data_IF_013793615913
#
_entry.id   IF_013793615913
#
_cell.length_a   1.000
_cell.length_b   1.000
_cell.length_c   1.000
_cell.angle_alpha   90.00
_cell.angle_beta   90.00
_cell.angle_gamma   90.00
#
_symmetry.space_group_name_H-M   'P 1'
#
loop_
_entity.id
_entity.type
_entity.pdbx_description
1 polymer ?
#
# COMPACT_ATOMS: atom_id res chain seq x y z
N UNK A 1 -6.10 -14.16 46.82
CA UNK A 1 -7.74 -14.73 47.03
C UNK A 1 -7.62 -15.76 45.56
N UNK A 2 -8.09 -16.55 45.72
CA UNK A 2 -8.68 -17.88 45.05
C UNK A 2 -9.49 -17.10 43.63
N UNK A 3 -9.65 -17.26 42.29
CA UNK A 3 -10.77 -16.79 41.32
C UNK A 3 -11.44 -18.22 41.29
N UNK A 4 -12.26 -18.27 41.95
CA UNK A 4 -13.92 -18.96 41.61
C UNK A 4 -14.29 -18.77 39.88
N UNK A 5 -13.98 -19.61 39.43
CA UNK A 5 -14.45 -19.78 38.21
C UNK A 5 -15.81 -20.67 38.21
N UNK A 6 -16.88 -20.06 37.73
CA UNK A 6 -18.03 -20.67 37.86
C UNK A 6 -18.44 -21.85 36.69
N UNK A 7 -18.47 -22.71 36.39
CA UNK A 7 -18.51 -23.91 35.69
C UNK A 7 -19.66 -23.43 34.70
N UNK A 8 -20.60 -22.49 34.84
CA UNK A 8 -21.67 -21.88 34.06
C UNK A 8 -21.44 -21.13 33.26
N UNK A 9 -20.16 -20.58 33.24
CA UNK A 9 -19.65 -19.16 32.37
C UNK A 9 -18.73 -20.00 31.17
N UNK A 10 -18.50 -21.38 31.53
CA UNK A 10 -17.32 -21.89 30.85
C UNK A 10 -18.63 -22.28 29.21
N UNK A 11 -18.30 -21.74 28.29
CA UNK A 11 -18.81 -21.82 27.37
C UNK A 11 -17.78 -22.92 26.01
N UNK A 12 -18.01 -23.61 25.80
CA UNK A 12 -16.98 -24.30 24.77
C UNK A 12 -17.84 -24.25 23.38
N UNK A 13 -17.29 -23.19 21.96
CA UNK A 13 -17.35 -22.91 20.93
C UNK A 13 -16.94 -23.99 20.21
N UNK A 14 -17.19 -24.55 19.01
CA UNK A 14 -16.79 -25.53 18.53
C UNK A 14 -16.83 -24.57 17.10
N UNK A 15 -15.22 -24.42 16.10
CA UNK A 15 -15.66 -24.05 14.86
C UNK A 15 -15.01 -25.18 13.92
N UNK A 16 -15.94 -25.36 12.43
CA UNK A 16 -15.49 -26.38 11.92
C UNK A 16 -14.60 -25.54 10.46
N UNK A 17 -13.09 -26.18 10.63
CA UNK A 17 -12.10 -25.40 9.62
C UNK A 17 -12.14 -26.37 8.53
N UNK A 18 -11.85 -25.84 7.31
CA UNK A 18 -11.48 -26.40 5.96
C UNK A 18 -9.97 -26.25 5.67
N UNK A 19 -9.10 -27.01 5.59
CA UNK A 19 -7.73 -27.00 5.61
C UNK A 19 -7.50 -27.35 4.20
N UNK A 20 -7.10 -26.76 3.15
CA UNK A 20 -7.05 -26.50 1.72
C UNK A 20 -5.07 -26.79 1.89
N UNK A 21 -4.71 -28.25 0.68
CA UNK A 21 -3.58 -28.19 0.70
C UNK A 21 -2.86 -28.62 -0.60
N UNK A 22 -1.68 -27.84 -0.99
CA UNK A 22 -1.07 -27.91 -1.67
C UNK A 22 -0.69 -29.41 -2.35
N UNK A 23 -1.06 -29.44 -4.06
CA UNK A 23 -0.55 -30.62 -4.29
C UNK A 23 0.36 -30.55 -5.50
N UNK A 24 1.24 -31.60 -5.85
CA UNK A 24 2.41 -30.92 -7.08
C UNK A 24 2.40 -32.94 -7.53
N UNK A 25 1.47 -33.00 -8.28
CA UNK A 25 1.62 -34.61 -9.26
C UNK A 25 0.66 -35.39 -7.94
N UNK A 26 -0.32 -35.01 -7.49
CA UNK A 26 -1.07 -35.63 -6.58
C UNK A 26 -0.67 -35.79 -5.30
N UNK A 27 0.98 -35.39 -5.00
CA UNK A 27 1.39 -35.38 -3.68
C UNK A 27 1.30 -34.06 -3.05
N UNK A 28 1.60 -34.23 -2.07
CA UNK A 28 1.22 -32.93 -0.82
C UNK A 28 2.62 -32.62 -1.01
N UNK A 29 2.07 -31.26 -1.13
CA UNK A 29 3.82 -29.68 -0.76
C UNK A 29 4.20 -29.99 0.36
N UNK A 30 5.30 -30.48 0.79
CA UNK A 30 5.82 -30.50 1.86
C UNK A 30 6.76 -29.40 2.51
N UNK A 31 7.46 -29.11 3.48
CA UNK A 31 7.93 -27.43 3.54
C UNK A 31 9.36 -27.54 2.79
N UNK A 32 10.02 -28.51 2.65
CA UNK A 32 11.25 -28.92 2.06
C UNK A 32 11.00 -28.54 0.41
N UNK A 33 9.42 -28.99 0.14
CA UNK A 33 9.46 -28.45 -1.60
C UNK A 33 9.37 -26.63 -1.49
N UNK A 34 8.39 -26.27 -0.43
CA UNK A 34 7.56 -25.02 -0.53
C UNK A 34 9.07 -23.88 -0.45
N UNK A 35 10.06 -24.46 0.24
CA UNK A 35 11.42 -23.71 0.18
C UNK A 35 12.16 -23.60 -1.03
N UNK A 36 12.23 -24.10 -1.66
CA UNK A 36 12.32 -24.37 -3.09
C UNK A 36 11.86 -23.36 -4.27
N UNK A 37 10.59 -22.89 -4.09
CA UNK A 37 10.05 -22.21 -4.73
C UNK A 37 10.46 -20.67 -5.58
N UNK A 38 10.61 -20.33 -6.26
CA UNK A 38 11.35 -19.11 -6.89
C UNK A 38 10.34 -18.04 -6.03
N UNK A 39 11.42 -17.31 -5.30
CA UNK A 39 10.63 -16.37 -4.90
C UNK A 39 10.18 -14.89 -6.15
N UNK A 40 9.45 -14.32 -6.04
CA UNK A 40 9.14 -13.14 -7.26
C UNK A 40 7.91 -12.26 -6.17
N UNK A 41 7.77 -11.50 -7.10
CA UNK A 41 6.86 -10.35 -6.61
C UNK A 41 5.66 -10.76 -7.69
N UNK A 42 4.91 -11.11 -6.77
CA UNK A 42 3.21 -10.96 -7.23
C UNK A 42 2.74 -10.13 -8.11
N UNK A 43 2.75 -8.79 -7.83
CA UNK A 43 1.76 -7.64 -7.71
C UNK A 43 3.12 -6.76 -8.60
N UNK A 44 3.16 -6.70 -10.04
CA UNK A 44 3.98 -5.65 -10.43
C UNK A 44 3.91 -4.18 -10.36
N UNK A 45 4.74 -3.28 -10.53
CA UNK A 45 5.20 -1.76 -10.19
C UNK A 45 3.54 -0.95 -10.52
N UNK A 46 2.91 -1.59 -11.62
CA UNK A 46 1.49 -0.56 -12.34
C UNK A 46 0.82 -1.08 -11.60
N UNK A 47 0.51 -2.69 -10.35
CA UNK A 47 -0.61 -2.78 -9.58
C UNK A 47 -1.26 -3.75 -10.18
N UNK A 48 -0.66 -4.27 -11.06
CA UNK A 48 -1.05 -5.64 -11.86
C UNK A 48 -0.65 -7.04 -11.34
N UNK A 49 -1.46 -8.24 -11.09
CA UNK A 49 -1.18 -9.29 -11.14
C UNK A 49 -0.13 -10.15 -11.96
N UNK A 50 1.16 -10.56 -11.30
CA UNK A 50 2.10 -11.27 -12.50
C UNK A 50 1.65 -12.94 -12.65
N UNK A 51 0.73 -13.06 -11.98
CA UNK A 51 0.21 -14.20 -12.03
C UNK A 51 -1.09 -14.65 -11.15
N UNK A 52 -1.42 -16.09 -11.35
CA UNK A 52 -2.93 -16.57 -10.50
C UNK A 52 -2.39 -16.71 -9.04
N UNK A 53 -2.76 -16.29 -7.60
CA UNK A 53 -2.78 -16.29 -6.48
C UNK A 53 -3.55 -17.95 -6.17
N UNK A 54 -3.12 -18.79 -5.46
CA UNK A 54 -3.42 -19.72 -5.11
C UNK A 54 -3.87 -19.76 -3.23
N UNK A 55 -3.35 -18.93 -2.36
CA UNK A 55 -3.66 -18.77 -1.23
C UNK A 55 -2.67 -18.35 -0.35
N UNK A 56 -2.74 -18.42 0.73
CA UNK A 56 -1.69 -17.36 1.68
C UNK A 56 -1.16 -18.92 2.80
N UNK A 57 -0.35 -18.75 2.78
CA UNK A 57 0.94 -19.44 4.00
C UNK A 57 1.48 -19.10 4.85
N UNK A 58 1.10 -19.25 6.26
CA UNK A 58 1.53 -18.89 7.40
C UNK A 58 2.68 -20.05 8.00
N UNK A 59 3.81 -19.65 7.00
CA UNK A 59 4.98 -20.39 7.33
C UNK A 59 6.34 -19.06 6.57
N UNK A 60 7.09 -18.88 7.54
CA UNK A 60 8.42 -17.78 7.16
C UNK A 60 9.38 -18.55 6.78
N UNK A 61 9.98 -18.79 5.73
CA UNK A 61 11.55 -19.19 5.66
C UNK A 61 12.46 -18.22 5.96
N UNK A 62 12.17 -17.01 5.98
CA UNK A 62 13.54 -15.88 6.06
C UNK A 62 13.30 -15.02 6.96
N UNK A 63 13.00 -15.40 8.61
CA UNK A 63 12.52 -14.96 9.21
C UNK A 63 12.27 -12.94 9.52
N UNK A 64 11.51 -12.96 8.68
CA UNK A 64 10.44 -11.27 8.68
C UNK A 64 10.86 -10.84 10.40
N UNK A 65 11.48 -10.12 10.33
CA UNK A 65 11.20 -8.76 12.01
C UNK A 65 9.94 -8.63 11.86
N UNK A 66 9.51 -8.16 13.43
CA UNK A 66 8.59 -7.78 13.72
C UNK A 66 7.60 -6.36 12.47
N UNK A 67 8.82 -6.00 12.00
CA UNK A 67 8.71 -4.16 11.46
C UNK A 67 7.51 -4.17 10.03
N UNK A 68 6.98 -5.05 9.61
CA UNK A 68 5.19 -4.87 8.74
C UNK A 68 4.96 -5.98 8.81
N UNK A 69 4.09 -5.43 8.87
CA UNK A 69 2.94 -6.63 8.42
C UNK A 69 2.69 -7.49 6.96
N UNK A 70 2.50 -8.10 6.42
CA UNK A 70 2.54 -8.79 5.54
C UNK A 70 2.23 -10.12 5.27
N UNK A 71 1.90 -10.62 3.82
CA UNK A 71 1.47 -11.79 3.29
C UNK A 71 2.26 -12.24 2.83
N UNK A 72 2.76 -13.56 3.51
CA UNK A 72 3.31 -14.79 2.27
C UNK A 72 2.27 -15.64 1.05
N UNK A 73 2.34 -15.26 0.05
CA UNK A 73 1.14 -15.93 -0.51
C UNK A 73 2.24 -16.61 -1.94
N UNK A 74 1.11 -17.83 -2.02
CA UNK A 74 1.83 -18.72 -3.37
C UNK A 74 0.83 -18.51 -4.81
N UNK A 75 1.55 -18.23 -5.79
CA UNK A 75 1.02 -18.00 -6.79
C UNK A 75 1.99 -18.79 -8.16
N UNK A 76 1.01 -18.77 -8.92
CA UNK A 76 1.40 -19.37 -10.17
C UNK A 76 1.61 -18.67 -11.27
N UNK A 77 2.51 -18.48 -12.23
CA UNK A 77 2.66 -17.91 -13.81
C UNK A 77 2.80 -19.40 -14.84
N UNK A 78 2.29 -19.39 -15.74
CA UNK A 78 1.86 -20.52 -16.34
C UNK A 78 2.17 -21.69 -15.58
N UNK A 79 3.55 -22.04 -15.73
CA UNK A 79 3.59 -23.92 -14.94
C UNK A 79 4.34 -23.28 -13.87
N UNK A 80 4.67 -22.93 -13.45
CA UNK A 80 5.57 -22.98 -12.73
C UNK A 80 5.08 -22.27 -11.30
N UNK A 81 5.18 -22.78 -10.20
CA UNK A 81 4.59 -22.11 -9.06
C UNK A 81 5.70 -20.98 -8.23
N UNK A 82 5.46 -20.23 -7.36
CA UNK A 82 6.43 -19.03 -6.46
C UNK A 82 5.76 -18.99 -5.41
N UNK A 83 6.90 -18.12 -4.73
CA UNK A 83 6.37 -17.51 -3.38
C UNK A 83 6.91 -15.96 -3.82
N UNK A 84 5.67 -15.39 -2.89
CA UNK A 84 5.98 -13.77 -2.87
C UNK A 84 5.58 -13.33 -1.76
N UNK A 85 6.16 -12.57 -1.00
CA UNK A 85 6.10 -11.90 0.34
C UNK A 85 5.48 -10.66 -0.07
N UNK A 86 4.15 -9.83 -0.08
CA UNK A 86 2.98 -8.89 0.33
C UNK A 86 3.09 -8.34 0.84
N UNK A 87 3.41 -6.67 1.34
CA UNK A 87 3.21 -6.09 2.04
C UNK A 87 1.75 -5.77 1.92
N UNK A 88 1.43 -5.43 3.50
CA UNK A 88 -0.16 -4.96 3.49
C UNK A 88 -0.22 -3.52 3.36
N UNK A 89 0.90 -2.69 3.96
CA UNK A 89 1.24 -1.35 3.65
C UNK A 89 2.04 -0.88 2.64
N UNK A 90 1.70 -0.40 1.20
CA UNK A 90 2.72 -0.12 -0.19
C UNK A 90 3.92 0.14 0.65
N UNK A 91 5.08 -0.05 0.63
CA UNK A 91 6.69 -0.38 0.85
C UNK A 91 7.10 0.78 0.79
N UNK A 92 6.37 1.83 0.08
CA UNK A 92 7.18 3.32 -0.38
C UNK A 92 8.15 3.94 0.81
N UNK A 93 8.90 3.25 0.95
CA UNK A 93 10.66 3.51 1.92
C UNK A 93 11.55 4.53 1.29
N UNK A 94 10.69 5.45 1.05
CA UNK A 94 11.61 6.54 0.57
C UNK A 94 11.18 7.43 1.01
N UNK A 95 12.11 8.14 2.38
CA UNK A 95 11.73 9.58 2.45
C UNK A 95 11.72 10.33 1.06
N UNK A 96 12.40 10.66 0.52
CA UNK A 96 12.40 10.93 -0.81
C UNK A 96 10.77 11.39 -1.46
N UNK A 97 9.59 10.09 -1.66
CA UNK A 97 8.48 10.50 -2.37
C UNK A 97 7.16 11.78 -0.97
N UNK A 98 7.55 11.01 -0.11
CA UNK A 98 7.08 12.43 1.15
C UNK A 98 7.78 13.22 0.96
N UNK A 99 8.76 13.70 0.81
CA UNK A 99 9.18 14.90 0.73
C UNK A 99 8.51 15.42 -0.95
N UNK A 100 9.20 14.94 -2.00
CA UNK A 100 8.25 15.49 -3.13
C UNK A 100 6.54 15.86 -2.92
N UNK A 101 5.71 14.48 -2.62
CA UNK A 101 4.17 14.94 -2.29
C UNK A 101 4.17 15.85 -1.31
N UNK A 102 4.70 15.86 -0.02
CA UNK A 102 4.69 17.31 0.73
C UNK A 102 5.22 18.77 -0.37
N UNK A 103 6.10 18.28 -0.64
CA UNK A 103 6.44 19.74 -1.72
C UNK A 103 5.51 20.02 -2.83
N UNK A 104 4.80 19.03 -3.41
CA UNK A 104 3.63 19.28 -4.39
C UNK A 104 2.37 19.69 -3.36
N UNK A 105 2.11 19.26 -2.70
CA UNK A 105 0.93 19.89 -1.51
C UNK A 105 0.97 21.40 -0.64
N UNK A 106 2.48 21.42 -0.60
CA UNK A 106 2.79 22.65 -0.43
C UNK A 106 3.17 23.55 -1.10
N UNK A 107 3.27 23.87 -2.41
CA UNK A 107 3.08 24.68 -3.57
C UNK A 107 1.68 24.80 -3.73
N UNK A 108 0.69 23.83 -4.03
CA UNK A 108 -0.37 23.59 -4.50
C UNK A 108 -1.57 24.61 -2.99
N UNK A 109 -1.15 23.97 -2.01
CA UNK A 109 -1.79 25.28 -0.68
C UNK A 109 -0.91 26.33 -0.89
N UNK A 110 0.07 27.24 -0.94
CA UNK A 110 0.79 28.10 -1.43
C UNK A 110 0.30 28.94 -2.13
N UNK A 111 -0.48 28.37 -3.46
CA UNK A 111 -0.36 29.24 -4.60
C UNK A 111 -1.92 29.45 -4.37
N UNK A 112 -2.84 28.41 -3.67
CA UNK A 112 -4.06 29.03 -3.13
C UNK A 112 -4.29 30.14 -1.96
N UNK A 113 -3.17 29.97 -1.27
CA UNK A 113 -3.05 31.21 0.15
C UNK A 113 -2.68 32.22 -0.03
N UNK A 114 -1.97 32.44 -1.14
CA UNK A 114 -1.65 33.71 -2.08
C UNK A 114 -2.77 33.93 -3.05
N UNK A 115 -3.90 33.81 -2.87
CA UNK A 115 -5.17 34.05 -3.97
C UNK A 115 -4.79 33.48 -5.21
N UNK A 116 -3.58 32.80 -5.54
CA UNK A 116 -3.44 32.65 -7.38
C UNK A 116 -4.64 31.94 -7.72
N UNK A 117 -5.25 30.64 -6.84
CA UNK A 117 -5.97 29.90 -7.39
C UNK A 117 -7.00 29.79 -6.78
N UNK A 118 -8.44 29.77 -7.12
CA UNK A 118 -9.60 29.60 -6.51
C UNK A 118 -9.95 28.26 -6.27
N UNK A 119 -9.68 27.13 -6.88
CA UNK A 119 -9.85 25.77 -7.35
C UNK A 119 -9.21 25.46 -8.01
N UNK A 120 -8.86 23.66 -7.70
CA UNK A 120 -8.36 22.85 -8.98
C UNK A 120 -9.14 21.63 -9.24
N UNK A 121 -9.78 21.77 -10.59
CA UNK A 121 -10.59 20.51 -11.09
C UNK A 121 -9.23 19.77 -11.75
N UNK A 122 -9.64 18.39 -11.63
CA UNK A 122 -9.25 17.07 -11.82
C UNK A 122 -9.88 16.25 -12.36
N UNK A 123 -9.84 15.94 -13.31
CA UNK A 123 -10.58 15.03 -14.15
C UNK A 123 -9.74 12.94 -13.61
N UNK A 124 -10.43 12.34 -12.67
CA UNK A 124 -10.42 11.10 -11.98
C UNK A 124 -11.05 10.25 -12.94
N UNK A 125 -10.92 9.38 -13.67
CA UNK A 125 -11.77 8.16 -14.59
C UNK A 125 -13.03 8.88 -14.91
N UNK A 126 -12.71 9.86 -15.58
CA UNK A 126 -14.26 10.62 -16.33
C UNK A 126 -14.74 11.59 -15.53
N UNK A 127 -14.52 11.54 -14.15
CA UNK A 127 -14.92 12.42 -13.08
C UNK A 127 -14.29 13.17 -12.99
N UNK A 128 -15.20 14.53 -12.66
CA UNK A 128 -14.26 15.86 -12.71
C UNK A 128 -14.11 16.38 -11.14
N UNK A 129 -13.06 16.23 -10.71
CA UNK A 129 -12.83 16.09 -8.85
C UNK A 129 -12.48 17.88 -8.80
N UNK A 130 -13.27 18.62 -7.76
CA UNK A 130 -12.69 19.83 -7.42
C UNK A 130 -12.47 19.72 -6.37
N UNK A 131 -10.88 19.81 -5.68
CA UNK A 131 -10.39 20.09 -4.79
C UNK A 131 -10.24 21.11 -4.32
N UNK A 132 -10.89 21.28 -3.52
CA UNK A 132 -11.64 22.72 -2.60
C UNK A 132 -9.98 22.75 -1.29
N UNK A 133 -9.34 23.85 -0.81
CA UNK A 133 -8.91 23.37 0.72
C UNK A 133 -9.26 23.35 1.58
N UNK A 134 -10.94 24.01 1.42
CA UNK A 134 -11.58 24.16 2.93
C UNK A 134 -12.67 22.74 2.86
N UNK A 135 -12.50 21.92 1.32
CA UNK A 135 -13.52 20.28 1.21
C UNK A 135 -12.60 19.45 2.01
N UNK A 136 -13.57 18.71 3.19
CA UNK A 136 -13.06 17.57 3.44
C UNK A 136 -13.31 16.63 2.04
N UNK A 137 -12.54 16.59 0.91
CA UNK A 137 -12.83 15.53 0.08
C UNK A 137 -13.32 14.39 0.33
N UNK A 138 -14.34 13.50 -0.07
CA UNK A 138 -14.06 11.61 0.15
C UNK A 138 -13.52 11.06 0.11
N UNK A 139 -12.15 11.26 -0.89
CA UNK A 139 -10.94 10.38 -0.82
C UNK A 139 -10.03 11.19 0.63
N UNK A 140 -9.96 12.41 1.58
CA UNK A 140 -9.55 12.84 2.40
C UNK A 140 -9.27 12.08 3.55
N UNK A 141 -10.38 10.98 3.73
CA UNK A 141 -9.68 9.90 4.95
C UNK A 141 -8.45 9.36 4.36
N UNK A 142 -7.82 9.13 3.34
CA UNK A 142 -7.34 8.58 2.81
C UNK A 142 -5.87 8.93 3.30
N UNK A 143 -5.79 10.03 3.35
CA UNK A 143 -4.63 11.00 3.38
C UNK A 143 -4.61 11.22 4.97
N UNK A 144 -5.20 11.41 5.77
CA UNK A 144 -5.10 11.46 6.96
C UNK A 144 -4.74 10.83 8.01
N UNK A 145 -4.95 9.15 7.91
CA UNK A 145 -3.78 8.55 8.58
C UNK A 145 -2.15 8.43 8.23
N UNK A 146 -1.75 8.72 6.58
CA UNK A 146 -0.70 8.48 6.52
C UNK A 146 -0.18 10.36 7.07
N UNK A 147 -0.61 10.96 7.22
CA UNK A 147 -0.31 12.61 7.58
C UNK A 147 -0.36 12.29 9.29
N UNK A 148 -0.72 11.44 10.21
CA UNK A 148 -0.39 11.50 11.70
C UNK A 148 0.85 10.74 11.74
N UNK A 149 1.69 10.14 10.68
CA UNK A 149 2.46 8.93 10.62
C UNK A 149 3.95 10.23 10.22
N UNK A 150 3.46 11.46 9.19
CA UNK A 150 4.34 11.97 8.52
C UNK A 150 5.03 13.62 9.28
N UNK A 151 4.38 13.65 10.50
CA UNK A 151 4.54 15.05 11.61
C UNK A 151 5.58 14.78 12.34
N UNK A 152 7.14 13.99 11.57
CA UNK A 152 8.11 14.45 11.88
C UNK A 152 8.63 15.47 10.83
N UNK A 153 8.58 16.52 10.61
CA UNK A 153 9.26 17.77 10.04
C UNK A 153 10.76 17.40 10.23
N UNK A 154 11.59 16.62 9.35
CA UNK A 154 12.96 16.73 9.14
C UNK A 154 13.63 18.13 8.24
N UNK A 155 13.59 19.10 9.41
CA UNK A 155 13.65 20.74 9.11
C UNK A 155 12.57 21.23 8.37
N UNK A 156 11.50 22.42 8.73
CA UNK A 156 11.33 23.33 8.08
C UNK A 156 12.18 24.03 7.17
N UNK A 157 13.56 24.15 8.07
CA UNK A 157 14.28 24.77 6.97
C UNK A 157 14.54 24.49 5.19
N UNK A 158 14.66 23.23 5.11
CA UNK A 158 14.21 22.20 3.75
C UNK A 158 13.28 23.01 2.80
N UNK A 159 12.58 22.93 3.38
CA UNK A 159 10.89 23.11 2.67
C UNK A 159 10.88 24.60 1.99
N UNK A 160 11.71 25.43 3.15
CA UNK A 160 11.71 26.72 2.90
C UNK A 160 12.62 27.14 1.97
N UNK A 161 14.12 26.59 2.15
CA UNK A 161 14.95 26.88 1.27
C UNK A 161 14.38 26.46 -0.62
N UNK A 162 13.87 25.25 -0.65
CA UNK A 162 12.83 24.72 -1.92
C UNK A 162 11.82 25.81 -2.27
N UNK A 163 11.31 26.48 -1.51
CA UNK A 163 10.14 27.35 -1.69
C UNK A 163 10.52 28.62 -2.33
N UNK A 164 11.70 28.99 -1.71
CA UNK A 164 12.76 30.38 -1.87
C UNK A 164 13.32 30.05 -3.12
N UNK A 165 13.87 29.11 -3.76
CA UNK A 165 14.89 28.50 -5.03
C UNK A 165 13.68 28.08 -6.07
N UNK A 166 12.21 28.09 -5.72
CA UNK A 166 10.87 27.95 -6.59
C UNK A 166 10.92 29.01 -6.87
N UNK A 167 10.85 30.39 -5.85
CA UNK A 167 10.34 31.78 -5.91
C UNK A 167 11.31 32.63 -6.76
N UNK A 168 12.19 32.34 -6.85
CA UNK A 168 13.57 33.02 -7.65
C UNK A 168 13.70 32.06 -8.81
N UNK A 169 13.27 31.03 -9.61
CA UNK A 169 13.14 30.69 -10.56
C UNK A 169 11.57 31.10 -11.31
N UNK A 170 11.71 32.25 -12.69
CA UNK A 170 11.14 32.81 -13.02
C UNK A 170 9.41 31.94 -13.45
N UNK A 171 8.57 32.80 -12.58
CA UNK A 171 6.91 32.32 -12.71
C UNK A 171 6.46 31.23 -13.37
N UNK A 172 6.98 32.27 -15.03
CA UNK A 172 6.71 31.37 -16.43
C UNK A 172 7.21 30.41 -16.55
N UNK A 173 8.17 29.56 -16.01
CA UNK A 173 8.90 28.16 -16.48
C UNK A 173 8.05 27.37 -15.46
N UNK A 174 7.33 27.44 -14.06
CA UNK A 174 7.13 26.39 -13.34
C UNK A 174 5.68 26.32 -13.70
N UNK A 175 4.93 26.95 -14.31
CA UNK A 175 3.36 27.03 -14.82
C UNK A 175 3.67 25.95 -15.91
N UNK A 176 4.22 25.80 -16.65
CA UNK A 176 4.88 24.47 -17.59
C UNK A 176 5.19 22.92 -17.23
N UNK A 177 5.88 23.18 -15.40
CA UNK A 177 6.24 21.75 -14.77
C UNK A 177 4.88 21.17 -13.92
N UNK A 178 3.69 22.22 -13.72
CA UNK A 178 2.35 21.96 -12.40
C UNK A 178 1.96 20.97 -13.52
N UNK A 179 1.60 20.34 -15.24
CA UNK A 179 1.27 19.60 -15.77
C UNK A 179 1.39 18.15 -15.31
N UNK A 180 2.85 18.95 -15.65
CA UNK A 180 4.01 16.60 -14.99
C UNK A 180 4.31 16.55 -14.04
N UNK A 181 4.19 17.36 -12.98
CA UNK A 181 3.72 17.05 -11.29
C UNK A 181 2.58 16.39 -11.09
N UNK A 182 1.47 17.24 -11.51
CA UNK A 182 0.44 16.31 -11.16
C UNK A 182 0.17 15.22 -12.42
N UNK A 183 0.17 15.22 -13.13
CA UNK A 183 0.30 13.67 -14.19
C UNK A 183 0.92 12.75 -13.50
N UNK A 184 2.03 13.03 -12.95
CA UNK A 184 3.35 12.18 -11.92
C UNK A 184 2.62 11.47 -10.68
N UNK A 185 1.80 12.90 -9.41
CA UNK A 185 1.05 12.03 -8.28
C UNK A 185 -0.20 11.57 -9.00
N UNK A 186 -1.16 12.08 -10.10
CA UNK A 186 -2.56 11.20 -10.65
C UNK A 186 -1.82 9.88 -10.74
N UNK A 187 -1.12 9.41 -11.73
CA UNK A 187 -0.78 8.14 -11.81
C UNK A 187 -0.11 7.80 -10.65
N UNK A 188 0.82 8.09 -9.81
CA UNK A 188 1.08 7.48 -8.28
C UNK A 188 0.06 6.82 -7.75
N UNK A 189 -0.93 7.61 -7.53
CA UNK A 189 -2.19 7.40 -6.52
C UNK A 189 -3.37 6.60 -7.38
N UNK A 190 -3.43 6.46 -8.68
CA UNK A 190 -3.75 5.28 -9.08
C UNK A 190 -3.22 4.10 -9.05
N UNK A 191 -1.67 3.89 -9.28
CA UNK A 191 -1.01 2.67 -8.70
C UNK A 191 -1.33 2.20 -7.22
N UNK A 192 -1.32 3.13 -6.49
CA UNK A 192 -1.74 2.56 -5.06
C UNK A 192 -3.11 1.78 -4.86
N UNK A 193 -4.09 2.83 -5.49
CA UNK A 193 -5.45 2.12 -5.45
C UNK A 193 -5.63 0.60 -5.98
N UNK A 194 -4.68 0.57 -7.17
CA UNK A 194 -5.00 -0.68 -7.76
C UNK A 194 -3.97 -1.56 -6.69
N UNK A 195 -2.94 -1.15 -6.15
CA UNK A 195 -1.95 -2.33 -5.58
C UNK A 195 -2.85 -2.06 -4.00
N UNK A 196 -3.76 -1.92 -3.48
CA UNK A 196 -4.62 -1.63 -2.43
C UNK A 196 -5.48 -2.74 -2.88
N UNK A 197 -6.40 -2.51 -3.51
CA UNK A 197 -7.62 -3.56 -4.45
C UNK A 197 -7.18 -4.86 -4.71
N UNK A 198 -5.51 -4.84 -4.47
CA UNK A 198 -4.98 -6.47 -5.21
C UNK A 198 -4.69 -6.93 -3.85
N UNK A 199 -4.56 -5.74 -2.94
CA UNK A 199 -3.82 -6.71 -1.41
C UNK A 199 -5.13 -6.96 -0.64
N UNK A 200 -6.02 -5.65 -0.54
CA UNK A 200 -7.62 -6.79 -0.44
C UNK A 200 -8.12 -7.56 -0.64
N UNK A 201 -7.99 -8.51 -2.19
CA UNK A 201 -8.14 -9.51 -2.56
C UNK A 201 -7.62 -10.56 -2.18
N UNK A 202 -6.00 -10.31 -1.86
CA UNK A 202 -5.15 -11.60 -0.93
C UNK A 202 -5.73 -11.83 0.05
N UNK A 203 -5.59 -10.73 0.66
CA UNK A 203 -6.48 -11.04 2.00
C UNK A 203 -7.48 -12.19 2.19
N UNK A 204 -8.41 -12.32 0.90
CA UNK A 204 -9.64 -13.06 0.93
C UNK A 204 -9.44 -14.18 0.25
N UNK A 205 -7.96 -14.57 0.18
CA UNK A 205 -7.82 -16.08 -0.24
C UNK A 205 -7.32 -17.27 0.52
N UNK A 206 -7.39 -18.51 0.61
CA UNK A 206 -7.57 -19.92 1.51
C UNK A 206 -6.57 -19.23 2.04
N UNK A 207 -6.13 -19.88 2.92
CA UNK A 207 -5.12 -20.31 3.46
C UNK A 207 -4.84 -21.88 3.28
N UNK A 208 -3.54 -22.04 2.81
CA UNK A 208 -2.76 -23.26 2.14
C UNK A 208 -1.83 -23.87 3.52
N UNK A 209 -2.28 -24.54 3.67
CA UNK A 209 -1.54 -25.83 4.98
C UNK A 209 -0.12 -26.16 3.85
N UNK A 210 0.59 -26.71 4.56
CA UNK A 210 1.90 -27.84 3.84
C UNK A 210 2.16 -28.17 5.40
N UNK A 211 2.39 -29.20 5.10
CA UNK A 211 3.05 -30.44 5.29
C UNK A 211 4.10 -30.41 6.22
N UNK A 212 4.59 -30.82 7.64
CA UNK A 212 5.32 -30.79 8.02
C UNK A 212 6.70 -31.62 8.19
#
# INVERSE_FOLDING_TARGET
>A
MRKIINLRDAQVSTATIEIKTLTVSNKQVTLAVFRQLIEQDLIAEGGNLNGVPWGLVNYHPDKCGEYNAHLHVVWQTGRDLRRSLVYLEPFYNQSLWVEEMNIAQNLVVRDYLMNRIDSYTVELEGTPVVIRPDGMSPYGWWYNRSSRACCVLESREKVKDYIDWVDQQEPRSFQKFLPILHAAVLGEMQRRKCWQDQVENLQNLPQLFIAV
#
